data_IF_498849206728
#
_entry.id   IF_498849206728
#
_cell.length_a   1.000
_cell.length_b   1.000
_cell.length_c   1.000
_cell.angle_alpha   90.00
_cell.angle_beta   90.00
_cell.angle_gamma   90.00
#
_symmetry.space_group_name_H-M   'P 1'
#
loop_
_entity.id
_entity.type
_entity.pdbx_description
1 polymer ?
#
# COMPACT_ATOMS: atom_id res chain seq x y z
N UNK A 1 -19.11 -13.19 -61.82
CA UNK A 1 -19.55 -13.25 -59.93
C UNK A 1 -18.60 -12.01 -59.52
N UNK A 2 -19.55 -11.36 -58.91
CA UNK A 2 -18.71 -9.98 -58.07
C UNK A 2 -19.28 -10.52 -56.86
N UNK A 3 -18.15 -10.45 -55.76
CA UNK A 3 -17.78 -10.48 -54.65
C UNK A 3 -17.88 -8.66 -54.12
N UNK A 4 -18.94 -8.66 -53.80
CA UNK A 4 -18.89 -7.39 -53.16
C UNK A 4 -19.04 -7.16 -51.52
N UNK A 5 -17.82 -6.33 -51.48
CA UNK A 5 -17.44 -6.62 -49.67
C UNK A 5 -18.60 -5.63 -48.72
N UNK A 6 -18.59 -6.04 -48.10
CA UNK A 6 -19.45 -5.80 -47.05
C UNK A 6 -18.52 -4.89 -45.91
N UNK A 7 -18.90 -3.96 -46.15
CA UNK A 7 -18.07 -2.84 -44.73
C UNK A 7 -18.98 -2.93 -44.07
N UNK A 8 -18.89 -3.14 -42.15
CA UNK A 8 -18.69 -2.84 -40.98
C UNK A 8 -18.95 -1.49 -40.64
N UNK A 9 -19.96 -0.99 -40.71
CA UNK A 9 -20.50 0.66 -40.23
C UNK A 9 -20.05 0.67 -38.86
N UNK A 10 -19.00 1.03 -38.18
CA UNK A 10 -19.10 1.12 -36.58
C UNK A 10 -19.97 2.27 -36.16
N UNK A 11 -20.89 2.32 -35.64
CA UNK A 11 -21.77 3.59 -35.22
C UNK A 11 -20.97 4.18 -34.26
N UNK A 12 -20.27 5.28 -33.90
CA UNK A 12 -19.47 5.47 -32.56
C UNK A 12 -20.50 6.24 -31.88
N UNK A 13 -20.79 6.27 -30.74
CA UNK A 13 -22.22 6.99 -30.49
C UNK A 13 -21.37 8.18 -29.87
N UNK A 14 -21.20 9.42 -30.24
CA UNK A 14 -20.93 10.56 -29.96
C UNK A 14 -22.32 11.04 -29.00
N UNK A 15 -22.16 11.68 -27.84
CA UNK A 15 -22.53 12.05 -26.71
C UNK A 15 -22.90 13.52 -26.91
N UNK A 16 -22.94 13.90 -28.39
CA UNK A 16 -22.86 15.44 -29.01
C UNK A 16 -23.98 16.60 -28.26
N UNK A 17 -25.37 15.95 -27.33
CA UNK A 17 -26.16 16.58 -27.24
C UNK A 17 -25.83 17.14 -25.55
N UNK A 18 -26.27 18.73 -25.22
CA UNK A 18 -25.86 19.21 -24.30
C UNK A 18 -26.59 18.67 -22.96
N UNK A 19 -25.98 18.17 -21.92
CA UNK A 19 -26.44 17.13 -20.94
C UNK A 19 -27.71 18.71 -20.15
N UNK A 20 -28.93 18.56 -20.16
CA UNK A 20 -29.64 19.14 -19.83
C UNK A 20 -30.18 18.71 -18.34
N UNK A 21 -29.77 18.13 -17.35
CA UNK A 21 -30.02 18.11 -16.26
C UNK A 21 -31.53 18.57 -15.89
N UNK A 22 -32.84 18.26 -15.63
CA UNK A 22 -33.82 18.69 -14.72
C UNK A 22 -33.49 19.34 -13.92
N UNK A 23 -34.56 20.66 -13.66
CA UNK A 23 -34.53 22.01 -12.48
C UNK A 23 -34.27 21.05 -11.53
N UNK A 24 -35.37 19.83 -10.91
CA UNK A 24 -35.40 18.65 -9.62
C UNK A 24 -34.04 18.71 -9.28
N UNK A 25 -33.00 17.82 -10.13
CA UNK A 25 -32.23 17.48 -9.62
C UNK A 25 -30.93 18.75 -9.82
N UNK A 26 -31.09 19.89 -10.26
CA UNK A 26 -30.29 21.05 -10.17
C UNK A 26 -30.52 21.17 -8.74
N UNK A 27 -31.74 21.75 -8.37
CA UNK A 27 -32.27 22.14 -6.95
C UNK A 27 -31.98 21.22 -5.81
N UNK A 28 -31.94 20.00 -6.62
CA UNK A 28 -31.53 18.88 -5.11
C UNK A 28 -29.96 18.99 -4.97
N UNK A 29 -29.26 18.89 -6.33
CA UNK A 29 -28.10 19.61 -5.96
C UNK A 29 -27.18 20.47 -5.10
N UNK A 30 -28.23 22.01 -5.60
CA UNK A 30 -28.27 22.92 -5.17
C UNK A 30 -28.30 23.08 -3.44
N UNK A 31 -29.39 22.62 -3.08
CA UNK A 31 -29.63 22.25 -1.61
C UNK A 31 -29.46 21.28 -0.85
N UNK A 32 -28.35 20.34 -1.62
CA UNK A 32 -27.66 19.50 -0.76
C UNK A 32 -26.59 19.80 0.36
N UNK A 33 -26.89 19.69 1.54
CA UNK A 33 -25.24 20.13 2.50
C UNK A 33 -24.13 18.64 2.11
N UNK A 34 -24.70 17.68 1.22
CA UNK A 34 -23.69 16.62 0.96
C UNK A 34 -23.22 16.59 0.15
N UNK A 35 -21.59 17.23 0.51
CA UNK A 35 -20.72 17.54 -0.48
C UNK A 35 -20.05 16.09 -0.82
N UNK A 36 -19.76 15.82 -2.24
CA UNK A 36 -18.32 14.28 -2.33
C UNK A 36 -17.69 14.37 -1.43
N UNK A 37 -17.28 15.21 0.08
CA UNK A 37 -16.59 14.78 0.92
C UNK A 37 -17.52 13.96 2.00
N UNK A 38 -18.76 14.33 2.20
CA UNK A 38 -19.82 13.70 2.91
C UNK A 38 -19.85 12.08 2.59
N UNK A 39 -20.37 12.18 0.91
CA UNK A 39 -20.36 10.76 0.71
C UNK A 39 -19.57 9.86 0.68
N UNK A 40 -18.09 10.49 0.73
CA UNK A 40 -17.20 9.60 0.67
C UNK A 40 -16.45 9.18 2.48
N UNK A 41 -17.30 10.07 3.17
CA UNK A 41 -16.98 10.12 4.57
C UNK A 41 -17.93 8.60 5.35
N UNK A 42 -19.22 8.78 4.96
CA UNK A 42 -20.22 7.54 5.15
C UNK A 42 -20.10 6.70 4.73
N UNK A 43 -19.02 6.48 3.22
CA UNK A 43 -19.16 5.31 2.57
C UNK A 43 -17.82 4.29 3.24
N UNK A 44 -16.63 5.72 3.99
CA UNK A 44 -15.55 4.69 4.77
C UNK A 44 -16.21 4.47 6.20
N UNK A 45 -17.29 5.28 6.96
CA UNK A 45 -17.48 4.78 8.06
C UNK A 45 -18.33 3.21 8.00
N UNK A 46 -19.20 3.10 6.95
CA UNK A 46 -19.80 1.98 6.40
C UNK A 46 -18.82 0.68 6.47
N UNK A 47 -17.42 0.83 5.43
CA UNK A 47 -16.45 -0.16 5.41
C UNK A 47 -15.60 -0.66 6.87
N UNK A 48 -15.94 0.54 7.50
CA UNK A 48 -14.96 0.45 8.72
C UNK A 48 -15.66 -0.77 9.57
N UNK A 49 -17.30 -0.36 9.59
CA UNK A 49 -18.22 -1.20 10.44
C UNK A 49 -18.62 -2.52 9.97
N UNK A 50 -17.97 -2.65 8.28
CA UNK A 50 -18.38 -4.03 8.19
C UNK A 50 -16.78 -5.07 8.40
N UNK A 51 -15.61 -4.42 8.45
CA UNK A 51 -14.78 -4.86 8.60
C UNK A 51 -14.72 -5.24 10.19
N UNK A 52 -14.68 -4.73 11.18
CA UNK A 52 -15.20 -4.56 12.44
C UNK A 52 -15.63 -5.88 12.66
N UNK A 53 -17.56 -5.77 11.96
CA UNK A 53 -17.85 -6.95 12.19
C UNK A 53 -17.62 -8.66 11.92
N UNK A 54 -16.74 -8.59 10.43
CA UNK A 54 -16.54 -9.58 10.32
C UNK A 54 -14.57 -10.02 10.89
N UNK A 55 -13.87 -9.25 11.66
CA UNK A 55 -13.44 -9.42 12.61
C UNK A 55 -13.64 -9.73 14.18
N UNK A 56 -14.67 -9.87 14.45
CA UNK A 56 -15.13 -9.72 15.50
C UNK A 56 -15.74 -11.41 15.46
N UNK A 57 -16.55 -11.93 13.90
CA UNK A 57 -17.02 -12.89 13.56
C UNK A 57 -15.69 -13.89 13.32
N UNK A 58 -14.69 -13.22 12.96
CA UNK A 58 -13.41 -14.16 12.95
C UNK A 58 -12.80 -14.71 14.51
N UNK A 59 -12.86 -13.86 15.72
CA UNK A 59 -11.94 -13.59 16.76
C UNK A 59 -12.65 -14.69 17.57
N UNK A 60 -13.96 -14.56 17.29
CA UNK A 60 -15.33 -15.82 17.99
C UNK A 60 -15.15 -16.75 17.17
N UNK A 61 -15.01 -17.23 16.07
CA UNK A 61 -14.17 -18.57 15.28
C UNK A 61 -13.59 -19.21 15.77
N UNK A 62 -12.29 -18.47 15.68
CA UNK A 62 -10.85 -18.91 16.20
C UNK A 62 -11.36 -19.30 17.99
N UNK A 63 -11.65 -18.72 18.77
CA UNK A 63 -11.89 -18.59 20.04
C UNK A 63 -12.49 -20.27 20.48
N UNK A 64 -13.77 -20.22 19.46
CA UNK A 64 -14.64 -21.73 19.01
C UNK A 64 -13.67 -22.73 19.25
N UNK A 65 -13.03 -22.57 18.35
CA UNK A 65 -11.55 -23.44 17.73
C UNK A 65 -10.57 -23.64 18.49
N UNK A 66 -10.15 -22.93 19.25
CA UNK A 66 -9.38 -22.71 20.46
C UNK A 66 -9.77 -23.88 22.14
N UNK A 67 -10.95 -23.32 22.17
CA UNK A 67 -11.70 -23.91 22.92
C UNK A 67 -11.97 -25.18 23.05
N UNK A 68 -12.31 -25.91 21.35
CA UNK A 68 -12.76 -27.18 21.05
C UNK A 68 -11.02 -27.88 20.89
N UNK A 69 -10.06 -27.28 20.79
CA UNK A 69 -9.03 -28.16 20.67
C UNK A 69 -8.56 -28.04 21.90
N UNK A 70 -8.76 -27.06 22.74
CA UNK A 70 -8.27 -27.47 24.20
C UNK A 70 -9.16 -28.90 24.73
N UNK A 71 -10.11 -28.61 25.03
CA UNK A 71 -11.67 -29.59 25.14
C UNK A 71 -10.83 -30.73 24.89
N UNK A 72 -10.78 -31.37 23.33
CA UNK A 72 -9.88 -32.43 22.93
C UNK A 72 -8.31 -32.87 23.36
N UNK A 73 -7.89 -31.88 23.78
CA UNK A 73 -6.23 -32.30 24.23
C UNK A 73 -6.65 -32.58 25.92
N UNK A 74 -7.83 -31.95 26.61
CA UNK A 74 -7.28 -32.18 27.89
C UNK A 74 -8.82 -33.28 28.35
N UNK A 75 -9.28 -34.07 27.03
CA UNK A 75 -10.04 -34.95 27.29
C UNK A 75 -9.28 -36.31 27.20
N UNK A 76 -8.56 -36.26 26.46
CA UNK A 76 -7.56 -37.23 26.80
C UNK A 76 -6.11 -36.82 27.40
N UNK A 77 -5.93 -36.97 28.60
CA UNK A 77 -4.75 -36.78 29.49
C UNK A 77 -3.85 -38.66 29.44
N UNK A 78 -2.62 -38.52 29.17
CA UNK A 78 -2.15 -39.42 28.97
C UNK A 78 -1.76 -40.46 30.13
N UNK A 79 -2.50 -41.78 29.33
CA UNK A 79 -1.48 -42.76 30.43
C UNK A 79 -0.33 -42.78 30.43
N UNK A 80 0.52 -42.65 31.41
CA UNK A 80 1.59 -43.13 31.00
C UNK A 80 2.20 -44.67 30.99
N UNK A 81 2.38 -45.34 29.91
CA UNK A 81 3.26 -46.42 29.31
C UNK A 81 3.73 -46.50 28.29
N UNK A 82 4.82 -46.83 28.30
CA UNK A 82 5.92 -47.12 27.23
C UNK A 82 5.65 -48.06 26.58
N UNK A 83 5.95 -47.36 24.85
CA UNK A 83 6.26 -48.68 23.75
C UNK A 83 6.41 -47.28 22.74
N UNK A 84 7.90 -47.22 22.37
CA UNK A 84 8.11 -46.56 21.15
C UNK A 84 7.71 -47.66 19.86
N UNK A 85 7.45 -46.97 18.20
CA UNK A 85 7.98 -47.42 17.87
C UNK A 85 8.64 -46.70 16.66
N UNK A 86 9.52 -46.27 15.81
CA UNK A 86 10.51 -45.48 15.22
C UNK A 86 9.33 -45.68 13.96
N UNK A 87 9.00 -43.98 13.53
CA UNK A 87 8.95 -43.78 12.04
C UNK A 87 9.84 -42.52 11.88
N UNK A 88 10.95 -42.87 10.79
CA UNK A 88 11.26 -41.46 10.19
C UNK A 88 10.45 -40.79 9.65
N UNK A 89 10.35 -39.52 9.53
CA UNK A 89 9.69 -39.05 8.79
C UNK A 89 9.57 -37.83 9.45
N UNK A 90 9.74 -36.55 8.27
CA UNK A 90 9.62 -35.41 7.75
C UNK A 90 9.68 -34.50 9.36
N UNK A 91 10.36 -33.43 9.64
CA UNK A 91 9.88 -31.68 9.82
C UNK A 91 8.86 -31.39 9.62
N UNK A 92 7.86 -31.62 9.59
CA UNK A 92 6.81 -30.62 9.08
C UNK A 92 5.79 -30.53 10.56
N UNK A 93 6.61 -30.61 11.66
CA UNK A 93 5.87 -30.13 12.91
C UNK A 93 6.03 -28.50 12.74
N UNK A 94 4.44 -28.13 13.56
CA UNK A 94 4.70 -26.91 13.77
C UNK A 94 5.29 -25.68 14.58
N UNK A 95 6.22 -26.83 15.43
CA UNK A 95 7.78 -26.11 15.42
C UNK A 95 8.72 -25.72 14.87
N UNK A 96 8.45 -25.48 13.35
CA UNK A 96 9.14 -25.16 12.73
C UNK A 96 8.63 -24.15 11.83
N UNK A 97 7.52 -23.47 12.61
CA UNK A 97 6.53 -22.19 11.82
C UNK A 97 6.66 -21.10 13.35
N UNK A 98 6.65 -22.21 14.17
CA UNK A 98 6.82 -20.99 15.36
C UNK A 98 8.18 -20.57 15.43
N UNK A 99 9.70 -20.94 14.62
CA UNK A 99 10.81 -20.75 14.79
C UNK A 99 10.43 -19.65 13.67
N UNK A 100 9.54 -18.89 13.47
CA UNK A 100 9.77 -17.78 12.25
C UNK A 100 11.06 -16.94 12.68
N UNK A 101 12.14 -16.14 11.85
CA UNK A 101 12.70 -15.20 12.43
C UNK A 101 12.20 -13.36 12.68
N UNK A 102 10.71 -13.70 12.79
CA UNK A 102 9.80 -12.99 13.25
C UNK A 102 9.57 -12.62 14.75
N UNK A 103 9.32 -13.96 15.78
CA UNK A 103 9.15 -13.83 16.70
C UNK A 103 10.19 -14.30 17.46
N UNK A 104 10.69 -13.44 18.16
CA UNK A 104 11.57 -13.28 19.31
C UNK A 104 10.37 -12.93 20.64
N UNK A 105 10.41 -14.74 21.73
CA UNK A 105 9.68 -14.48 23.02
C UNK A 105 10.80 -13.70 23.54
N UNK A 106 10.92 -13.12 24.49
CA UNK A 106 11.41 -12.05 25.66
C UNK A 106 11.08 -12.87 27.03
N UNK A 107 10.59 -13.41 27.17
CA UNK A 107 10.00 -14.56 28.14
C UNK A 107 11.00 -14.97 28.77
N UNK A 108 11.13 -16.09 27.94
CA UNK A 108 12.12 -17.50 27.95
C UNK A 108 13.87 -17.02 28.26
N UNK A 109 14.09 -16.38 29.81
CA UNK A 109 15.41 -16.50 30.17
C UNK A 109 16.12 -17.88 31.01
N UNK A 110 16.93 -18.28 30.01
CA UNK A 110 17.72 -19.46 30.56
C UNK A 110 17.14 -21.02 31.15
N UNK A 111 17.90 -21.49 30.66
CA UNK A 111 18.41 -22.75 30.86
C UNK A 111 19.13 -23.42 29.70
N UNK A 112 20.23 -24.05 29.55
CA UNK A 112 21.05 -24.94 28.68
C UNK A 112 21.64 -25.22 27.30
N UNK A 113 22.60 -24.58 27.36
CA UNK A 113 23.13 -25.64 25.63
C UNK A 113 23.69 -26.41 25.86
N UNK A 114 23.11 -27.49 24.96
CA UNK A 114 23.61 -28.30 23.72
C UNK A 114 22.77 -28.82 22.94
N UNK A 115 22.54 -28.20 21.88
CA UNK A 115 22.14 -28.59 20.17
C UNK A 115 22.67 -28.04 19.22
N UNK A 116 23.49 -29.05 18.50
CA UNK A 116 23.98 -28.47 17.25
C UNK A 116 24.15 -27.34 16.43
N UNK A 117 25.45 -26.77 15.88
CA UNK A 117 25.70 -25.58 15.47
C UNK A 117 24.77 -26.02 14.15
N UNK A 118 23.65 -25.32 13.71
CA UNK A 118 23.17 -25.62 12.34
C UNK A 118 23.73 -23.60 12.38
N UNK A 119 24.72 -23.29 11.82
CA UNK A 119 24.85 -22.08 11.53
C UNK A 119 23.98 -21.29 10.53
N UNK A 120 23.45 -20.59 11.53
CA UNK A 120 22.13 -19.69 10.90
C UNK A 120 22.59 -18.97 9.86
N UNK A 121 23.63 -19.00 8.97
CA UNK A 121 23.71 -17.82 7.98
C UNK A 121 23.92 -16.35 8.54
N UNK A 122 23.66 -16.36 10.29
CA UNK A 122 23.38 -15.07 10.98
C UNK A 122 24.59 -14.83 11.36
N UNK A 123 25.74 -15.21 10.56
CA UNK A 123 27.12 -14.40 10.90
C UNK A 123 27.11 -13.05 10.83
N UNK A 124 27.64 -12.08 11.64
CA UNK A 124 27.74 -10.69 11.06
C UNK A 124 28.36 -10.60 9.81
N UNK A 125 28.84 -11.44 9.39
CA UNK A 125 29.77 -11.01 7.87
C UNK A 125 28.39 -11.64 6.90
N UNK A 126 27.72 -12.06 7.13
CA UNK A 126 26.75 -13.13 6.02
C UNK A 126 25.70 -11.41 6.28
N UNK A 127 24.95 -10.81 8.04
CA UNK A 127 24.32 -9.53 7.70
C UNK A 127 24.96 -8.37 7.29
N UNK A 128 25.91 -8.48 7.13
CA UNK A 128 27.29 -7.11 6.46
C UNK A 128 27.16 -7.48 4.77
N UNK A 129 27.42 -8.36 4.36
CA UNK A 129 26.84 -8.61 3.05
C UNK A 129 25.39 -8.51 2.57
N UNK A 130 24.55 -8.95 3.21
CA UNK A 130 23.07 -8.20 3.19
C UNK A 130 23.29 -7.13 3.02
N UNK A 131 23.51 -6.28 4.18
CA UNK A 131 23.47 -4.65 3.86
C UNK A 131 24.38 -3.90 2.93
N UNK A 132 25.07 -4.17 2.81
CA UNK A 132 26.03 -3.60 1.53
C UNK A 132 25.18 -4.86 -0.03
N UNK A 133 24.65 -5.20 0.05
CA UNK A 133 23.84 -5.91 -1.29
C UNK A 133 22.29 -4.57 -0.98
N UNK A 134 22.10 -4.78 0.11
CA UNK A 134 20.91 -3.63 -0.33
C UNK A 134 21.30 -2.01 -0.38
N UNK A 135 22.38 -1.46 0.43
CA UNK A 135 23.26 -0.22 -0.24
C UNK A 135 23.50 -0.18 -1.25
N UNK A 136 23.74 -1.53 -2.31
CA UNK A 136 23.60 -1.62 -3.85
C UNK A 136 22.42 -1.31 -4.35
N UNK A 137 21.73 -2.13 -4.10
CA UNK A 137 20.36 -2.03 -4.90
C UNK A 137 19.69 -0.70 -4.16
N UNK A 138 19.39 0.12 -3.45
CA UNK A 138 19.35 1.27 -3.47
C UNK A 138 20.20 2.47 -3.93
N UNK A 139 21.19 1.96 -3.90
CA UNK A 139 21.76 3.48 -5.53
C UNK A 139 21.38 2.65 -6.54
N UNK A 140 21.20 1.70 -6.70
CA UNK A 140 20.94 1.00 -7.92
C UNK A 140 19.59 1.39 -8.64
N UNK A 141 18.39 1.77 -7.39
CA UNK A 141 17.18 2.56 -7.30
C UNK A 141 17.51 3.99 -8.13
N UNK A 142 16.95 4.39 -9.05
CA UNK A 142 16.94 5.94 -9.65
C UNK A 142 16.98 6.80 -8.59
N UNK A 143 17.61 7.60 -8.83
CA UNK A 143 17.37 8.15 -7.48
C UNK A 143 16.74 9.38 -7.95
N UNK A 144 15.32 9.86 -7.39
CA UNK A 144 14.21 11.18 -7.63
C UNK A 144 15.48 12.03 -8.29
N UNK A 145 15.23 12.20 -9.52
CA UNK A 145 15.69 13.48 -10.51
C UNK A 145 16.29 14.52 -9.71
N UNK A 146 17.00 14.96 -9.08
CA UNK A 146 16.93 16.28 -8.47
C UNK A 146 16.46 17.69 -8.97
N UNK A 147 15.35 17.89 -8.40
CA UNK A 147 14.68 19.45 -8.88
C UNK A 147 15.81 20.29 -9.41
N UNK A 148 15.98 21.38 -10.41
CA UNK A 148 17.14 21.92 -11.06
C UNK A 148 16.60 23.11 -10.32
N UNK A 149 17.88 23.34 -9.91
CA UNK A 149 18.02 25.07 -8.99
C UNK A 149 17.51 25.88 -8.60
N UNK A 150 17.14 26.02 -10.30
CA UNK A 150 15.97 27.25 -10.89
C UNK A 150 15.01 27.35 -10.51
N UNK A 151 14.34 25.99 -10.52
CA UNK A 151 13.25 25.90 -10.16
C UNK A 151 12.60 25.96 -8.87
N UNK A 152 13.45 25.33 -7.59
CA UNK A 152 13.72 25.40 -6.64
C UNK A 152 13.48 27.20 -6.42
N UNK A 153 14.65 28.16 -7.06
CA UNK A 153 14.64 29.37 -6.81
C UNK A 153 13.48 30.17 -6.79
N UNK A 154 12.74 29.67 -8.10
CA UNK A 154 11.74 30.37 -8.50
C UNK A 154 10.16 30.29 -7.51
N UNK A 155 10.20 28.89 -7.49
CA UNK A 155 9.27 28.29 -5.98
C UNK A 155 9.36 29.02 -4.76
N UNK A 156 10.78 29.31 -4.63
CA UNK A 156 10.66 30.26 -3.41
C UNK A 156 10.60 31.42 -3.47
N UNK A 157 10.83 32.19 -4.22
CA UNK A 157 10.36 33.38 -4.84
C UNK A 157 8.56 34.01 -4.72
N UNK A 158 8.01 32.57 -5.54
CA UNK A 158 6.80 32.72 -5.89
C UNK A 158 5.92 32.48 -4.55
N UNK A 159 6.75 31.74 -3.46
CA UNK A 159 6.12 31.21 -1.88
C UNK A 159 6.91 32.63 -1.29
N UNK A 160 7.56 33.47 -1.30
CA UNK A 160 7.69 34.47 -0.47
C UNK A 160 6.79 35.56 -1.37
N UNK A 161 6.58 36.14 -2.06
CA UNK A 161 5.69 36.91 -3.01
C UNK A 161 4.35 36.63 -2.30
N UNK A 162 3.80 35.20 -2.28
CA UNK A 162 2.22 34.89 -1.75
C UNK A 162 2.30 35.46 -0.26
N UNK A 163 3.47 34.95 0.56
CA UNK A 163 3.31 35.05 2.06
C UNK A 163 3.54 36.40 2.06
N UNK A 164 4.17 37.22 1.41
CA UNK A 164 4.16 38.89 1.65
C UNK A 164 2.74 39.26 1.77
N UNK A 165 1.76 38.86 0.43
CA UNK A 165 1.00 39.68 0.16
C UNK A 165 -0.29 38.44 0.16
N UNK A 166 -0.61 37.77 1.07
CA UNK A 166 -1.58 37.03 2.00
C UNK A 166 -2.58 37.24 1.31
N UNK A 167 -2.92 38.04 1.24
CA UNK A 167 -4.43 39.41 1.07
C UNK A 167 -4.66 39.48 -0.31
N UNK A 168 -3.52 39.84 -1.04
CA UNK A 168 -3.21 40.42 -2.49
C UNK A 168 -2.49 39.45 -3.37
N UNK A 169 -2.82 38.29 -3.56
CA UNK A 169 -2.26 37.08 -3.98
C UNK A 169 -1.98 37.69 -6.28
N UNK A 170 -2.60 38.40 -6.31
CA UNK A 170 -2.94 39.02 -7.76
C UNK A 170 -1.63 39.80 -7.85
N UNK A 171 -1.34 40.65 -7.08
CA UNK A 171 0.33 40.77 -6.96
C UNK A 171 1.39 40.31 -7.42
N UNK A 172 0.98 38.63 -7.10
CA UNK A 172 2.34 37.83 -7.21
C UNK A 172 2.37 37.05 -8.91
N UNK A 173 1.88 38.07 -9.72
CA UNK A 173 1.16 36.97 -11.03
C UNK A 173 2.60 36.81 -11.58
N UNK A 174 4.00 37.79 -11.20
CA UNK A 174 5.09 37.58 -12.56
C UNK A 174 5.92 36.02 -11.60
N UNK A 175 5.98 36.14 -10.82
CA UNK A 175 6.46 35.55 -9.65
C UNK A 175 6.17 33.98 -10.34
N UNK A 176 4.68 33.78 -10.31
CA UNK A 176 3.66 32.86 -10.88
C UNK A 176 4.22 32.74 -12.46
N UNK A 177 4.27 33.68 -13.34
CA UNK A 177 4.70 33.05 -14.49
C UNK A 177 5.91 32.58 -15.18
N UNK A 178 6.93 33.35 -14.21
CA UNK A 178 8.20 32.85 -13.85
C UNK A 178 8.41 31.01 -13.18
N UNK A 179 7.45 30.67 -12.53
CA UNK A 179 7.83 29.43 -11.82
C UNK A 179 6.85 28.93 -12.81
N UNK A 180 5.76 28.88 -13.79
CA UNK A 180 5.11 28.06 -14.89
C UNK A 180 5.97 27.91 -15.82
N UNK A 181 6.97 28.82 -16.40
CA UNK A 181 8.06 29.33 -17.20
C UNK A 181 9.30 28.08 -17.42
N UNK A 182 10.01 27.93 -15.60
CA UNK A 182 10.47 26.82 -15.48
C UNK A 182 9.90 25.75 -15.47
N UNK A 183 8.74 25.15 -14.77
CA UNK A 183 7.66 23.86 -14.94
C UNK A 183 7.67 23.54 -16.10
N UNK A 184 7.20 24.49 -17.25
CA UNK A 184 7.68 23.82 -18.52
C UNK A 184 8.45 23.54 -19.60
N UNK A 185 9.63 23.90 -18.76
CA UNK A 185 10.69 23.34 -19.57
C UNK A 185 11.12 22.40 -18.90
N UNK A 186 11.14 21.69 -17.76
CA UNK A 186 11.16 20.55 -17.20
C UNK A 186 10.09 19.39 -17.84
N UNK A 187 8.65 20.23 -17.64
CA UNK A 187 7.46 19.13 -18.33
C UNK A 187 8.03 18.76 -20.05
N UNK A 188 8.68 19.70 -20.93
CA UNK A 188 9.15 19.59 -22.10
C UNK A 188 9.78 18.35 -22.01
N UNK A 189 11.19 18.11 -21.21
CA UNK A 189 12.21 17.62 -21.33
C UNK A 189 11.70 15.97 -20.93
N UNK A 190 10.59 16.02 -19.63
CA UNK A 190 10.31 14.69 -19.49
C UNK A 190 9.28 14.14 -20.64
N UNK A 191 8.73 14.93 -21.46
CA UNK A 191 7.88 14.61 -22.51
C UNK A 191 8.65 14.14 -23.51
N UNK A 192 10.06 14.73 -23.61
CA UNK A 192 11.07 14.07 -24.94
C UNK A 192 11.57 12.61 -24.32
N UNK A 193 11.84 12.91 -22.75
CA UNK A 193 12.33 11.73 -22.64
C UNK A 193 11.22 10.26 -22.02
N UNK A 194 10.37 10.76 -22.35
CA UNK A 194 9.14 9.66 -22.00
C UNK A 194 8.88 8.65 -23.27
N UNK A 195 8.47 9.75 -24.49
CA UNK A 195 7.89 9.84 -25.53
C UNK A 195 9.09 9.41 -26.97
N UNK A 196 10.24 9.08 -26.40
CA UNK A 196 11.68 8.58 -27.38
C UNK A 196 11.85 7.47 -26.69
#
# INVERSE_FOLDING_TARGET
MGSGGSKQEQHVFNADAPVRLSQSVVNSLQNSPESDTTRAQDYELKIQSRVHEELRKTRENQAKRLDSLTASLTTNQPKPEESSPKSEGENSGLFATLSSPFYHDWSAKEKDSKTANVDSGRSSDSVNNEIMDLRKKLDSRKKVEKVPKELEKAKESLVSCLRNNDRRPLDCWEEVQSFKAEVGKLEKAFIQKAGG
#
